data_IF_669697102416
#
_entry.id   IF_669697102416
#
_cell.length_a   1.000
_cell.length_b   1.000
_cell.length_c   1.000
_cell.angle_alpha   90.00
_cell.angle_beta   90.00
_cell.angle_gamma   90.00
#
_symmetry.space_group_name_H-M   'P 1'
#
loop_
_entity.id
_entity.type
_entity.pdbx_description
1 polymer ?
#
# COMPACT_ATOMS: atom_id res chain seq x y z
N UNK A 1 -15.47 55.46 71.06
CA UNK A 1 -17.20 54.32 71.23
C UNK A 1 -17.35 53.91 69.37
N UNK A 2 -17.12 52.69 69.40
CA UNK A 2 -17.94 52.16 68.43
C UNK A 2 -17.63 52.48 66.87
N UNK A 3 -16.26 51.30 66.21
CA UNK A 3 -16.36 51.30 64.82
C UNK A 3 -15.74 49.95 64.42
N UNK A 4 -16.80 48.41 64.38
CA UNK A 4 -17.16 47.57 63.17
C UNK A 4 -15.67 46.39 63.13
N UNK A 5 -16.34 45.41 63.56
CA UNK A 5 -15.22 44.26 62.82
C UNK A 5 -16.09 44.19 61.65
N UNK A 6 -15.48 42.96 60.34
CA UNK A 6 -14.50 42.07 61.32
C UNK A 6 -13.71 41.34 60.08
N UNK A 7 -13.36 39.82 60.48
CA UNK A 7 -12.97 38.71 60.31
C UNK A 7 -11.64 38.59 59.33
N UNK A 8 -10.93 37.44 59.77
CA UNK A 8 -9.85 36.68 58.74
C UNK A 8 -9.87 35.34 59.49
N UNK A 9 -10.81 34.35 58.63
CA UNK A 9 -10.80 32.87 58.72
C UNK A 9 -9.82 32.26 57.84
N UNK A 10 -8.92 31.26 58.63
CA UNK A 10 -8.30 30.24 57.91
C UNK A 10 -8.34 29.02 57.93
N UNK A 11 -8.22 28.03 57.48
CA UNK A 11 -8.88 27.48 56.10
C UNK A 11 -9.10 26.12 56.53
N UNK A 12 -10.41 25.41 55.72
CA UNK A 12 -10.66 24.50 55.65
C UNK A 12 -10.61 23.59 53.88
N UNK A 13 -9.37 23.53 53.37
CA UNK A 13 -9.42 22.97 51.69
C UNK A 13 -10.13 22.18 51.44
N UNK A 14 -10.78 23.07 50.46
CA UNK A 14 -12.35 22.23 49.84
C UNK A 14 -11.65 21.64 48.72
N UNK A 15 -11.52 20.22 48.57
CA UNK A 15 -11.24 18.96 47.60
C UNK A 15 -11.70 19.40 46.62
N UNK A 16 -11.14 19.78 45.50
CA UNK A 16 -11.12 19.67 44.26
C UNK A 16 -11.59 18.74 43.70
N UNK A 17 -12.70 18.45 43.83
CA UNK A 17 -13.34 17.38 42.58
C UNK A 17 -12.87 17.42 41.33
N UNK A 18 -11.77 17.08 40.76
CA UNK A 18 -11.57 16.48 39.51
C UNK A 18 -12.88 15.83 39.04
N UNK A 19 -13.48 16.61 38.37
CA UNK A 19 -14.61 16.24 37.29
C UNK A 19 -13.83 14.84 36.84
N UNK A 20 -14.03 14.02 36.95
CA UNK A 20 -14.07 12.31 36.42
C UNK A 20 -14.50 12.95 34.79
N UNK A 21 -13.37 13.08 33.41
CA UNK A 21 -14.10 12.93 32.61
C UNK A 21 -14.37 11.57 32.22
N UNK A 22 -16.06 10.96 32.56
CA UNK A 22 -16.49 10.04 31.67
C UNK A 22 -15.93 9.97 30.82
N UNK A 23 -14.78 8.89 30.23
CA UNK A 23 -14.84 8.70 29.12
C UNK A 23 -16.22 7.62 28.53
N UNK A 24 -16.75 8.53 27.98
CA UNK A 24 -18.39 7.94 27.23
C UNK A 24 -17.85 7.32 26.23
N UNK A 25 -17.76 5.67 26.02
CA UNK A 25 -17.38 4.82 25.13
C UNK A 25 -17.41 5.41 23.76
N UNK A 26 -16.33 5.85 23.16
CA UNK A 26 -16.42 6.06 21.79
C UNK A 26 -17.33 5.29 21.04
N UNK A 27 -18.94 5.35 21.30
CA UNK A 27 -19.66 3.99 20.11
C UNK A 27 -19.73 4.64 18.58
N UNK A 28 -18.29 4.41 18.13
CA UNK A 28 -18.09 4.89 16.52
C UNK A 28 -16.88 4.33 16.20
N UNK A 29 -16.53 3.59 16.72
CA UNK A 29 -15.16 2.68 16.01
C UNK A 29 -15.54 1.67 15.20
N UNK A 30 -15.49 1.72 13.64
CA UNK A 30 -15.98 0.54 13.00
C UNK A 30 -14.69 -0.66 13.08
N UNK A 31 -14.85 -1.94 13.29
CA UNK A 31 -14.09 -3.16 13.95
C UNK A 31 -13.49 -3.05 13.18
N UNK A 32 -11.87 -2.52 13.38
CA UNK A 32 -10.57 -3.39 12.16
C UNK A 32 -10.59 -4.56 11.93
N UNK A 33 -10.49 -5.34 10.89
CA UNK A 33 -10.23 -6.84 10.57
C UNK A 33 -8.65 -6.71 11.08
N UNK A 34 -8.20 -7.86 11.31
CA UNK A 34 -7.17 -8.41 11.39
C UNK A 34 -6.54 -8.22 10.38
N UNK A 35 -4.47 -8.32 10.30
CA UNK A 35 -4.31 -7.71 8.92
C UNK A 35 -4.29 -9.08 8.60
N UNK A 36 -4.49 -9.20 7.04
CA UNK A 36 -3.66 -10.05 6.11
C UNK A 36 -4.26 -10.02 4.63
N UNK A 37 -3.60 -11.08 4.00
CA UNK A 37 -3.98 -10.50 2.17
C UNK A 37 -5.50 -10.38 1.67
N UNK A 38 -5.54 -9.44 1.29
CA UNK A 38 -6.59 -9.19 0.48
C UNK A 38 -6.90 -10.66 -0.20
N UNK A 39 -8.16 -11.14 -0.60
CA UNK A 39 -8.52 -11.94 -1.50
C UNK A 39 -9.52 -11.25 -2.51
N UNK A 40 -8.67 -11.84 -3.93
CA UNK A 40 -9.95 -11.07 -4.71
C UNK A 40 -11.44 -11.77 -4.50
N UNK A 41 -12.34 -11.16 -4.65
CA UNK A 41 -14.08 -11.93 -4.61
C UNK A 41 -14.67 -13.00 -6.02
N UNK A 42 -14.46 -11.88 -6.77
CA UNK A 42 -14.42 -12.57 -8.12
C UNK A 42 -12.78 -12.53 -8.99
N UNK A 43 -13.39 -13.54 -10.30
CA UNK A 43 -12.20 -13.64 -11.34
C UNK A 43 -11.64 -11.98 -11.58
N UNK A 44 -10.28 -11.86 -11.90
CA UNK A 44 -10.00 -10.71 -12.59
C UNK A 44 -10.40 -10.27 -13.91
N UNK A 45 -10.76 -8.97 -14.33
CA UNK A 45 -11.34 -8.79 -15.41
C UNK A 45 -10.54 -8.98 -16.75
N UNK A 46 -10.83 -9.67 -17.76
CA UNK A 46 -10.31 -10.03 -18.76
C UNK A 46 -10.21 -8.96 -19.76
N UNK A 47 -9.48 -7.76 -20.02
CA UNK A 47 -9.88 -6.55 -21.11
C UNK A 47 -9.62 -6.44 -22.43
N UNK A 48 -8.81 -7.88 -22.77
CA UNK A 48 -8.89 -8.60 -24.27
C UNK A 48 -9.65 -9.99 -24.27
N UNK A 49 -10.22 -10.23 -25.72
CA UNK A 49 -10.74 -11.28 -25.95
C UNK A 49 -9.39 -12.31 -26.48
N UNK A 50 -10.00 -13.67 -26.82
CA UNK A 50 -9.33 -14.65 -27.21
C UNK A 50 -7.88 -14.01 -28.48
N UNK A 51 -9.02 -13.39 -29.33
CA UNK A 51 -8.23 -12.50 -30.77
C UNK A 51 -7.31 -11.77 -30.35
N UNK A 52 -7.36 -10.86 -29.09
CA UNK A 52 -6.94 -9.57 -28.86
C UNK A 52 -5.37 -10.17 -28.14
N UNK A 53 -5.42 -11.34 -27.40
CA UNK A 53 -4.31 -12.08 -26.64
C UNK A 53 -3.28 -12.58 -28.15
N UNK A 54 -3.72 -13.18 -29.43
CA UNK A 54 -3.55 -13.78 -30.15
C UNK A 54 -2.90 -12.77 -31.14
N UNK A 55 -3.18 -11.64 -31.32
CA UNK A 55 -2.64 -10.38 -31.67
C UNK A 55 -1.33 -9.61 -31.05
N UNK A 56 -1.45 -9.44 -29.96
CA UNK A 56 -0.14 -9.51 -28.78
C UNK A 56 1.15 -10.45 -29.23
N UNK A 57 0.16 -11.68 -29.32
CA UNK A 57 1.41 -12.89 -29.26
C UNK A 57 2.06 -12.89 -30.80
N UNK A 58 1.05 -12.85 -31.55
CA UNK A 58 1.85 -12.58 -32.86
C UNK A 58 3.05 -11.57 -33.16
N UNK A 59 2.41 -10.08 -32.70
CA UNK A 59 3.11 -8.57 -32.68
C UNK A 59 4.30 -8.93 -31.81
N UNK A 60 4.27 -9.59 -30.73
CA UNK A 60 5.22 -9.84 -29.84
C UNK A 60 6.86 -10.88 -30.49
N UNK A 61 5.88 -12.12 -31.17
CA UNK A 61 7.25 -12.81 -31.79
C UNK A 61 7.64 -12.48 -33.42
N UNK A 62 6.54 -11.19 -33.77
CA UNK A 62 6.99 -10.50 -35.12
C UNK A 62 8.38 -9.40 -34.54
N UNK A 63 8.31 -8.90 -33.71
CA UNK A 63 9.38 -8.18 -32.95
C UNK A 63 10.31 -8.72 -32.75
N UNK A 64 10.34 -10.12 -32.02
CA UNK A 64 11.56 -10.41 -31.74
C UNK A 64 12.27 -11.11 -32.91
N UNK A 65 12.00 -11.96 -33.84
CA UNK A 65 11.76 -12.46 -35.14
C UNK A 65 12.88 -11.15 -36.40
N UNK A 66 12.00 -9.74 -35.76
CA UNK A 66 12.71 -8.87 -36.99
C UNK A 66 13.62 -7.98 -36.71
N UNK A 67 13.15 -7.29 -35.34
CA UNK A 67 13.98 -6.48 -34.65
C UNK A 67 15.26 -7.26 -33.24
N UNK A 68 14.43 -8.30 -32.90
CA UNK A 68 15.49 -8.78 -31.57
C UNK A 68 15.71 -8.04 -30.52
N UNK A 69 16.35 -8.26 -29.48
CA UNK A 69 16.77 -7.53 -28.61
C UNK A 69 17.64 -7.73 -27.94
N UNK A 70 18.60 -6.49 -27.39
CA UNK A 70 19.83 -6.74 -27.10
C UNK A 70 20.02 -6.75 -25.51
N UNK A 71 21.21 -7.94 -25.59
CA UNK A 71 21.82 -8.52 -24.43
C UNK A 71 22.87 -8.23 -24.15
N UNK A 72 22.78 -6.97 -23.57
CA UNK A 72 24.44 -6.87 -22.86
C UNK A 72 24.87 -7.63 -22.04
N UNK A 73 24.25 -8.52 -21.80
CA UNK A 73 25.66 -9.52 -20.92
C UNK A 73 26.08 -10.31 -22.10
N UNK A 74 27.28 -10.69 -22.09
CA UNK A 74 27.95 -11.81 -22.87
C UNK A 74 27.56 -13.31 -22.75
N UNK A 75 27.42 -13.35 -21.50
CA UNK A 75 27.69 -14.99 -21.00
C UNK A 75 25.61 -15.59 -21.67
N UNK A 76 24.72 -14.33 -21.24
CA UNK A 76 23.78 -14.27 -21.81
C UNK A 76 22.98 -14.35 -23.75
N UNK A 77 24.10 -14.09 -24.48
CA UNK A 77 24.24 -13.99 -25.49
C UNK A 77 25.00 -15.49 -26.33
N UNK A 78 25.90 -16.07 -24.70
CA UNK A 78 26.34 -17.43 -25.39
C UNK A 78 25.28 -18.23 -25.32
N UNK A 79 24.36 -18.40 -23.93
CA UNK A 79 23.24 -19.02 -23.70
C UNK A 79 22.27 -19.47 -25.19
N UNK A 80 22.03 -18.00 -25.37
CA UNK A 80 21.13 -17.78 -26.57
C UNK A 80 21.17 -18.43 -27.79
N UNK A 81 22.72 -18.23 -28.43
CA UNK A 81 23.51 -18.97 -29.29
C UNK A 81 23.41 -20.55 -29.51
N UNK A 82 23.55 -20.98 -28.00
CA UNK A 82 23.31 -22.52 -28.12
C UNK A 82 22.33 -22.93 -28.00
N UNK A 83 21.12 -22.48 -27.60
CA UNK A 83 19.59 -22.43 -27.44
C UNK A 83 18.97 -22.06 -29.06
N UNK A 84 20.26 -21.94 -30.29
CA UNK A 84 19.90 -22.02 -31.87
C UNK A 84 19.40 -20.31 -32.02
N UNK A 85 19.35 -19.81 -31.33
CA UNK A 85 18.77 -18.26 -31.71
C UNK A 85 19.96 -17.73 -32.35
N UNK A 86 19.67 -16.54 -33.57
CA UNK A 86 20.81 -15.93 -34.40
C UNK A 86 21.62 -14.51 -33.52
N UNK A 87 22.42 -14.30 -32.97
CA UNK A 87 22.92 -13.36 -32.59
C UNK A 87 23.61 -12.39 -33.16
N UNK A 88 23.83 -11.20 -33.12
CA UNK A 88 24.74 -10.47 -33.78
C UNK A 88 25.43 -9.69 -32.95
N UNK A 89 27.10 -9.57 -33.45
CA UNK A 89 27.73 -8.95 -32.21
C UNK A 89 27.96 -7.34 -32.31
N UNK A 90 27.49 -7.04 -33.83
CA UNK A 90 27.57 -5.55 -33.95
C UNK A 90 26.24 -4.83 -33.37
N UNK A 91 26.18 -3.74 -32.74
CA UNK A 91 25.47 -3.07 -31.92
C UNK A 91 25.99 -2.17 -30.94
#
# INVERSE_FOLDING_TARGET
MESDQPSSATPSGTRRRRKNRTNAPTSGHLPQLPWGQPQYADAPTEPLDAEGVERVHDAAMQILEEIGIDFLHDEAREILKQAGCDVRTDS
#
